data_IF_572746024514
#
_entry.id   IF_572746024514
#
_cell.length_a   1.000
_cell.length_b   1.000
_cell.length_c   1.000
_cell.angle_alpha   90.00
_cell.angle_beta   90.00
_cell.angle_gamma   90.00
#
_symmetry.space_group_name_H-M   'P 1'
#
loop_
_entity.id
_entity.type
_entity.pdbx_description
1 polymer ?
#
# COMPACT_ATOMS: atom_id res chain seq x y z
N UNK A 1 -13.37 -26.23 -3.90
CA UNK A 1 -11.94 -26.11 -3.45
C UNK A 1 -10.97 -25.51 -4.49
N UNK A 2 -10.75 -26.03 -6.01
CA UNK A 2 -10.34 -25.75 -6.64
C UNK A 2 -10.09 -24.03 -7.33
N UNK A 3 -11.63 -23.51 -6.83
CA UNK A 3 -11.57 -21.91 -7.16
C UNK A 3 -10.74 -21.28 -5.95
N UNK A 4 -10.44 -21.68 -4.57
CA UNK A 4 -9.74 -20.85 -3.59
C UNK A 4 -8.26 -21.14 -4.21
N UNK A 5 -7.54 -21.82 -4.59
CA UNK A 5 -6.68 -22.31 -5.06
C UNK A 5 -5.99 -21.45 -6.25
N UNK A 6 -7.20 -21.34 -7.09
CA UNK A 6 -6.60 -20.60 -8.14
C UNK A 6 -6.91 -18.92 -7.55
N UNK A 7 -7.64 -18.14 -7.00
CA UNK A 7 -7.69 -17.37 -6.15
C UNK A 7 -6.38 -16.89 -5.77
N UNK A 8 -5.74 -17.85 -4.99
CA UNK A 8 -4.63 -17.64 -4.47
C UNK A 8 -3.73 -17.78 -5.30
N UNK A 9 -3.48 -18.46 -6.46
CA UNK A 9 -2.13 -18.39 -7.83
C UNK A 9 -2.47 -16.90 -8.34
N UNK A 10 -4.11 -16.56 -8.42
CA UNK A 10 -3.84 -15.36 -9.23
C UNK A 10 -3.35 -13.72 -8.44
N UNK A 11 -2.91 -14.00 -7.08
CA UNK A 11 -2.82 -12.77 -5.95
C UNK A 11 -1.39 -13.09 -5.81
N UNK A 12 -0.78 -14.07 -5.88
CA UNK A 12 0.39 -14.46 -5.78
C UNK A 12 1.64 -14.42 -6.58
N UNK A 13 1.26 -14.80 -8.15
CA UNK A 13 2.50 -14.72 -9.17
C UNK A 13 2.64 -13.35 -9.56
N UNK A 14 1.75 -12.68 -9.87
CA UNK A 14 2.17 -11.26 -10.61
C UNK A 14 3.06 -10.47 -9.21
N UNK A 15 3.05 -10.59 -8.15
CA UNK A 15 3.73 -9.69 -7.21
C UNK A 15 5.32 -10.52 -7.25
N UNK A 16 5.33 -11.85 -7.70
CA UNK A 16 6.81 -12.14 -7.94
C UNK A 16 7.12 -12.40 -9.31
N UNK A 17 6.66 -12.65 -10.45
CA UNK A 17 7.32 -11.63 -11.35
C UNK A 17 7.71 -10.85 -11.78
N UNK A 18 7.04 -9.73 -10.90
CA UNK A 18 7.31 -8.20 -10.46
C UNK A 18 8.52 -8.20 -10.17
N UNK A 19 8.90 -9.16 -8.89
CA UNK A 19 10.16 -8.85 -8.31
C UNK A 19 11.07 -9.69 -8.77
N UNK A 20 11.03 -10.78 -10.23
CA UNK A 20 12.07 -11.21 -10.39
C UNK A 20 12.59 -10.32 -11.74
N UNK A 21 11.57 -9.62 -12.46
CA UNK A 21 11.92 -8.85 -13.80
C UNK A 21 12.73 -7.51 -12.72
N UNK A 22 12.36 -6.72 -11.93
CA UNK A 22 13.44 -5.67 -11.04
C UNK A 22 14.58 -6.54 -10.99
N UNK A 23 15.04 -7.91 -10.61
CA UNK A 23 16.08 -8.38 -9.67
C UNK A 23 17.07 -8.56 -11.16
N UNK A 24 16.09 -9.22 -11.87
CA UNK A 24 16.92 -8.55 -13.70
C UNK A 24 17.71 -7.29 -14.06
N UNK A 25 16.70 -6.72 -13.69
CA UNK A 25 17.07 -5.10 -13.97
C UNK A 25 18.15 -5.22 -13.26
N UNK A 26 18.16 -5.36 -12.08
CA UNK A 26 19.12 -4.71 -11.10
C UNK A 26 20.52 -5.37 -11.22
N UNK A 27 20.41 -7.06 -11.96
CA UNK A 27 21.52 -7.41 -12.26
C UNK A 27 22.03 -7.17 -14.01
N UNK A 28 21.19 -6.49 -14.86
CA UNK A 28 21.73 -5.81 -15.99
C UNK A 28 22.66 -4.65 -15.71
N UNK A 29 21.94 -3.94 -14.53
CA UNK A 29 22.45 -2.62 -14.52
C UNK A 29 23.85 -2.48 -13.87
N UNK A 30 24.00 -3.85 -12.86
CA UNK A 30 25.53 -3.58 -12.33
C UNK A 30 26.38 -4.27 -13.35
N UNK A 31 25.86 -5.25 -14.04
CA UNK A 31 26.96 -5.99 -14.65
C UNK A 31 27.12 -6.01 -16.38
N UNK A 32 26.42 -5.16 -16.90
CA UNK A 32 26.42 -4.28 -18.07
C UNK A 32 26.92 -2.89 -18.31
N UNK A 33 27.53 -2.24 -17.93
CA UNK A 33 27.81 -0.68 -17.71
C UNK A 33 27.27 0.46 -18.94
N UNK A 34 27.36 -0.44 -19.94
CA UNK A 34 26.84 0.86 -21.57
C UNK A 34 25.46 0.55 -21.25
N UNK A 35 24.59 0.21 -20.38
CA UNK A 35 23.13 0.23 -20.10
C UNK A 35 22.38 0.64 -18.70
N UNK A 36 23.62 1.34 -18.71
CA UNK A 36 23.04 2.09 -17.35
C UNK A 36 22.34 3.60 -17.64
N UNK A 37 23.19 4.02 -18.67
CA UNK A 37 22.31 5.39 -19.09
C UNK A 37 20.81 5.16 -19.12
N UNK A 38 20.43 3.96 -19.42
CA UNK A 38 18.94 3.14 -19.63
C UNK A 38 18.21 3.03 -18.06
N UNK A 39 19.39 2.78 -17.44
CA UNK A 39 18.51 2.23 -16.20
C UNK A 39 19.91 2.22 -14.81
N UNK A 40 19.73 3.66 -14.61
CA UNK A 40 20.41 3.83 -13.75
C UNK A 40 19.48 3.29 -12.09
N UNK A 41 20.33 2.51 -10.99
CA UNK A 41 20.06 2.25 -9.37
C UNK A 41 19.89 3.48 -9.11
N UNK A 42 19.27 4.16 -8.86
CA UNK A 42 18.65 5.30 -7.54
C UNK A 42 17.39 5.33 -6.75
N UNK A 43 17.58 6.51 -5.89
CA UNK A 43 16.61 6.36 -4.67
C UNK A 43 15.47 6.09 -5.71
N UNK A 44 15.06 7.03 -6.76
CA UNK A 44 14.14 6.81 -7.59
C UNK A 44 13.48 5.56 -8.03
N UNK A 45 14.22 4.70 -8.19
CA UNK A 45 14.17 2.89 -8.48
C UNK A 45 13.01 2.66 -7.74
N UNK A 46 13.68 2.42 -5.90
CA UNK A 46 13.50 2.12 -4.90
C UNK A 46 11.81 2.27 -4.91
N UNK A 47 11.50 3.63 -4.60
CA UNK A 47 10.80 4.71 -4.93
C UNK A 47 9.35 3.86 -5.56
N UNK A 48 9.94 3.94 -7.03
CA UNK A 48 8.87 3.62 -8.09
C UNK A 48 8.38 2.17 -8.06
N UNK A 49 9.42 1.19 -7.53
CA UNK A 49 9.12 -0.35 -6.88
C UNK A 49 7.94 -0.18 -6.37
N UNK A 50 8.15 0.37 -4.94
CA UNK A 50 7.15 0.52 -4.00
C UNK A 50 6.03 0.93 -4.04
N UNK A 51 5.54 2.09 -5.34
CA UNK A 51 4.88 2.29 -5.85
C UNK A 51 3.94 1.17 -6.91
N UNK A 52 4.92 0.35 -7.08
CA UNK A 52 4.67 -0.13 -8.26
C UNK A 52 4.55 0.35 -10.19
N UNK A 53 5.46 1.15 -9.91
CA UNK A 53 5.74 1.36 -11.82
C UNK A 53 3.98 2.14 -12.52
N UNK A 54 4.01 2.59 -13.67
CA UNK A 54 3.60 3.95 -13.55
C UNK A 54 1.96 3.71 -14.51
N UNK A 55 1.53 2.35 -14.80
CA UNK A 55 0.54 2.33 -15.52
C UNK A 55 -0.77 2.43 -14.62
N UNK A 56 -0.35 1.71 -13.54
CA UNK A 56 -1.67 1.01 -12.09
C UNK A 56 -0.98 1.02 -10.84
N UNK A 57 -0.56 2.46 -10.50
CA UNK A 57 -0.09 2.28 -8.95
C UNK A 57 -0.56 1.66 -7.96
N UNK A 58 -0.37 0.89 -7.28
CA UNK A 58 -0.76 -0.11 -6.46
C UNK A 58 -1.81 -1.34 -6.42
N UNK A 59 -1.63 -1.79 -7.77
CA UNK A 59 -2.53 -2.60 -8.31
C UNK A 59 -2.70 -3.91 -7.36
N UNK A 60 -1.14 -4.51 -7.15
CA UNK A 60 -1.49 -5.65 -6.24
C UNK A 60 -1.53 -5.29 -4.92
N UNK A 61 -1.55 -4.10 -4.32
CA UNK A 61 -1.89 -4.18 -3.39
C UNK A 61 -3.12 -3.92 -3.31
N UNK A 62 -4.11 -3.44 -4.18
CA UNK A 62 -5.22 -3.38 -4.64
C UNK A 62 -6.00 -4.73 -4.81
N UNK A 63 -5.51 -6.02 -5.15
CA UNK A 63 -5.95 -7.23 -5.31
C UNK A 63 -5.62 -7.76 -4.04
N UNK A 64 -4.54 -7.45 -3.31
CA UNK A 64 -4.48 -8.17 -1.93
C UNK A 64 -5.85 -7.57 -1.26
N UNK A 65 -5.99 -6.29 -1.13
CA UNK A 65 -6.92 -5.72 -0.20
C UNK A 65 -8.34 -6.58 -0.45
N UNK A 66 -9.00 -6.48 -1.87
CA UNK A 66 -10.17 -6.84 -1.88
C UNK A 66 -10.24 -8.88 -2.04
N UNK A 67 -9.37 -9.22 -1.97
CA UNK A 67 -9.23 -10.37 -1.90
C UNK A 67 -9.05 -11.44 -0.37
N UNK A 68 -7.85 -10.35 0.32
CA UNK A 68 -8.03 -10.89 1.57
C UNK A 68 -9.04 -9.52 2.33
N UNK A 69 -8.37 -8.35 2.73
CA UNK A 69 -9.03 -7.38 3.01
C UNK A 69 -10.86 -7.84 2.93
N UNK A 70 -11.40 -7.49 2.29
CA UNK A 70 -12.74 -7.28 2.17
C UNK A 70 -13.54 -7.81 3.28
N UNK A 71 -13.37 -10.00 3.01
CA UNK A 71 -14.01 -10.90 3.87
C UNK A 71 -13.34 -10.75 5.26
N UNK A 72 -12.28 -9.75 6.15
CA UNK A 72 -11.93 -10.39 7.32
C UNK A 72 -13.01 -9.77 8.19
N UNK A 73 -13.58 -8.87 7.70
CA UNK A 73 -14.97 -8.47 9.29
C UNK A 73 -16.39 -8.68 8.70
N UNK A 74 -16.51 -8.43 7.39
CA UNK A 74 -18.09 -8.49 6.47
C UNK A 74 -18.38 -10.54 7.39
N UNK A 75 -17.08 -11.38 6.76
CA UNK A 75 -17.47 -12.52 7.30
C UNK A 75 -18.10 -12.50 8.81
N UNK A 76 -17.36 -12.20 9.75
CA UNK A 76 -17.34 -12.23 11.09
C UNK A 76 -18.27 -11.64 11.36
N UNK A 77 -19.42 -10.66 10.76
CA UNK A 77 -20.38 -10.01 10.67
C UNK A 77 -21.60 -10.96 10.69
N UNK A 78 -21.11 -11.69 9.14
CA UNK A 78 -22.61 -11.50 8.55
C UNK A 78 -23.40 -13.25 9.24
N UNK A 79 -21.77 -14.26 9.97
CA UNK A 79 -22.00 -14.72 10.60
C UNK A 79 -22.43 -15.05 12.26
N UNK A 80 -22.20 -13.65 12.57
CA UNK A 80 -22.12 -13.19 13.88
C UNK A 80 -21.30 -13.54 15.17
N UNK A 81 -20.11 -13.96 14.28
CA UNK A 81 -18.52 -14.27 15.10
C UNK A 81 -18.12 -13.43 16.10
N UNK A 82 -18.74 -11.84 16.01
CA UNK A 82 -18.22 -10.92 16.79
C UNK A 82 -18.81 -11.04 18.38
N UNK A 83 -19.83 -11.25 18.43
CA UNK A 83 -20.30 -11.60 19.28
C UNK A 83 -19.67 -12.43 20.83
N UNK A 84 -19.75 -13.70 19.61
CA UNK A 84 -18.87 -14.99 20.03
C UNK A 84 -17.11 -14.91 20.46
N UNK A 85 -16.67 -13.57 19.56
CA UNK A 85 -15.64 -13.64 20.31
C UNK A 85 -15.28 -12.33 21.41
N UNK A 86 -15.92 -11.04 21.43
CA UNK A 86 -16.58 -9.79 22.42
C UNK A 86 -16.86 -11.28 23.88
N UNK A 87 -17.47 -12.79 23.70
CA UNK A 87 -18.07 -12.49 24.93
C UNK A 87 -16.78 -12.98 25.86
N UNK A 88 -15.63 -13.18 25.27
CA UNK A 88 -14.43 -13.56 26.33
C UNK A 88 -13.81 -12.12 26.59
N UNK A 89 -12.45 -11.87 27.74
CA UNK A 89 -12.01 -11.11 28.36
C UNK A 89 -11.11 -10.62 27.21
N UNK A 90 -11.57 -10.09 25.59
CA UNK A 90 -10.83 -9.79 24.89
C UNK A 90 -11.82 -8.33 24.29
N UNK A 91 -10.67 -7.14 24.66
CA UNK A 91 -11.13 -6.18 23.79
C UNK A 91 -11.34 -6.12 22.11
N UNK A 92 -12.19 -4.78 21.72
CA UNK A 92 -12.17 -4.85 20.70
C UNK A 92 -11.51 -4.47 19.82
N UNK A 93 -10.21 -3.49 20.17
CA UNK A 93 -9.08 -3.32 20.42
C UNK A 93 -8.30 -4.59 19.50
N UNK A 94 -8.09 -5.30 20.32
CA UNK A 94 -7.15 -6.31 20.37
C UNK A 94 -7.56 -7.02 19.29
N UNK A 95 -9.05 -7.38 19.07
CA UNK A 95 -9.94 -8.08 17.99
C UNK A 95 -8.95 -6.79 16.42
N UNK A 96 -9.23 -5.95 16.31
CA UNK A 96 -8.89 -5.13 15.76
C UNK A 96 -7.37 -4.84 14.92
N UNK A 97 -6.08 -5.26 15.92
CA UNK A 97 -5.43 -5.28 15.85
C UNK A 97 -4.81 -6.40 14.83
N UNK A 98 -5.71 -7.19 15.39
CA UNK A 98 -5.13 -8.73 14.79
C UNK A 98 -6.12 -8.99 13.39
N UNK A 99 -7.03 -7.95 13.59
CA UNK A 99 -7.40 -8.28 11.71
C UNK A 99 -6.52 -7.42 10.93
N UNK A 100 -5.93 -6.02 11.12
CA UNK A 100 -5.31 -5.12 10.90
C UNK A 100 -3.78 -5.74 10.46
N UNK A 101 -3.40 -6.28 11.37
CA UNK A 101 -2.08 -7.14 11.57
C UNK A 101 -1.82 -8.18 10.28
N UNK A 102 -3.13 -8.97 10.14
CA UNK A 102 -2.94 -9.52 9.04
C UNK A 102 -2.79 -9.30 7.61
N UNK A 103 -3.65 -8.15 7.83
CA UNK A 103 -3.45 -7.53 6.13
C UNK A 103 -2.15 -6.85 6.05
N UNK A 104 -1.49 -6.00 6.89
CA UNK A 104 -0.09 -5.61 6.76
C UNK A 104 1.21 -6.17 6.56
N UNK A 105 0.59 -7.74 7.27
CA UNK A 105 1.93 -8.58 7.19
C UNK A 105 2.03 -9.10 5.49
N UNK A 106 0.67 -9.48 5.28
CA UNK A 106 0.42 -9.84 3.74
C UNK A 106 0.93 -8.92 2.71
N UNK A 107 0.81 -7.42 3.16
CA UNK A 107 1.57 -5.93 2.19
C UNK A 107 2.80 -6.33 2.28
N UNK A 108 2.86 -6.38 3.38
CA UNK A 108 4.57 -6.19 3.70
C UNK A 108 5.60 -7.32 3.00
N UNK A 109 4.98 -8.29 3.03
CA UNK A 109 5.93 -9.33 2.23
C UNK A 109 5.62 -9.29 0.78
N UNK A 110 4.63 -8.34 0.07
CA UNK A 110 5.04 -8.09 -1.52
C UNK A 110 5.80 -6.68 -1.69
N UNK A 111 5.59 -6.00 -1.08
CA UNK A 111 6.35 -4.41 -1.36
C UNK A 111 7.52 -4.64 -0.55
N UNK A 112 7.65 -4.32 0.94
CA UNK A 112 8.58 -3.81 1.83
C UNK A 112 9.70 -4.86 1.55
N UNK A 113 9.37 -6.24 2.16
CA UNK A 113 10.46 -7.62 2.06
C UNK A 113 11.24 -7.28 0.64
N UNK A 114 10.25 -7.30 -0.51
CA UNK A 114 10.74 -7.34 -2.03
C UNK A 114 11.72 -6.31 -1.66
N UNK A 115 11.32 -4.86 -1.58
CA UNK A 115 11.88 -4.35 -2.39
C UNK A 115 13.25 -4.06 -1.43
N UNK A 116 13.41 -4.49 -0.13
CA UNK A 116 14.45 -4.47 0.76
C UNK A 116 15.73 -5.61 0.29
N UNK A 117 14.93 -6.90 -0.65
CA UNK A 117 15.75 -8.04 -1.28
C UNK A 117 16.32 -7.36 -2.15
N UNK A 118 15.56 -6.22 -3.17
CA UNK A 118 16.56 -5.82 -4.41
C UNK A 118 17.52 -4.54 -3.62
N UNK A 119 17.66 -4.44 -2.77
CA UNK A 119 18.60 -3.08 -2.15
C UNK A 119 19.74 -4.19 -2.24
N UNK A 120 19.46 -5.22 -1.22
CA UNK A 120 20.27 -6.17 -0.54
C UNK A 120 21.17 -6.62 -2.34
N UNK A 121 20.73 -7.26 -2.77
CA UNK A 121 21.15 -7.46 -4.13
C UNK A 121 21.98 -6.57 -4.83
N UNK A 122 21.36 -5.13 -4.76
CA UNK A 122 22.27 -4.28 -5.48
C UNK A 122 23.36 -4.04 -5.09
N UNK A 123 23.79 -3.87 -3.58
CA UNK A 123 24.67 -3.73 -2.77
C UNK A 123 25.66 -5.04 -2.85
N UNK A 124 25.02 -6.13 -2.96
CA UNK A 124 26.13 -7.26 -3.48
C UNK A 124 26.78 -7.55 -4.45
N UNK A 125 25.45 -6.85 -5.48
CA UNK A 125 26.69 -6.69 -6.75
C UNK A 125 27.15 -5.15 -7.01
N UNK A 126 27.32 -3.94 -6.72
CA UNK A 126 27.95 -2.99 -6.85
C UNK A 126 29.09 -3.12 -6.03
N UNK A 127 30.21 -2.72 -7.13
CA UNK A 127 31.29 -2.92 -6.56
C UNK A 127 32.35 -1.35 -5.58
N UNK A 128 31.05 -0.31 -5.95
CA UNK A 128 31.36 0.20 -4.51
C UNK A 128 30.92 0.80 -3.42
N UNK A 129 31.94 0.54 -2.47
CA UNK A 129 31.38 0.91 -1.57
C UNK A 129 30.86 2.33 -0.89
N UNK A 130 31.19 3.00 -1.92
CA UNK A 130 30.58 5.09 -1.59
C UNK A 130 29.56 4.83 -1.80
N UNK A 131 28.86 4.06 -2.83
CA UNK A 131 27.05 3.78 -2.64
C UNK A 131 26.49 3.64 -1.44
N UNK A 132 26.74 2.89 -0.76
CA UNK A 132 26.48 2.41 0.31
C UNK A 132 26.84 3.42 1.70
N UNK A 133 27.62 4.01 2.25
CA UNK A 133 27.91 5.28 2.93
C UNK A 133 27.01 6.34 2.13
N UNK A 134 27.19 6.49 1.09
CA UNK A 134 26.26 7.26 0.70
C UNK A 134 24.56 7.27 0.96
N UNK A 135 24.27 5.93 1.13
CA UNK A 135 22.69 5.64 0.65
C UNK A 135 22.16 4.72 1.70
N UNK A 136 22.94 5.00 3.10
CA UNK A 136 22.05 4.10 3.66
C UNK A 136 20.75 4.01 4.54
N UNK A 137 20.64 5.57 4.50
CA UNK A 137 19.17 5.94 4.86
C UNK A 137 18.11 5.28 3.96
N UNK A 138 18.13 4.75 2.43
CA UNK A 138 17.67 4.42 1.68
C UNK A 138 16.48 3.27 2.30
N UNK A 139 17.67 2.07 3.23
CA UNK A 139 17.13 1.09 4.17
C UNK A 139 15.70 1.80 5.15
N UNK A 140 16.00 2.81 5.57
CA UNK A 140 14.66 3.35 6.33
C UNK A 140 14.00 4.14 5.36
N UNK A 141 14.18 4.65 4.65
CA UNK A 141 12.85 4.78 3.64
C UNK A 141 12.15 4.02 2.80
N UNK A 142 12.91 2.82 2.43
CA UNK A 142 12.49 1.56 1.71
C UNK A 142 11.19 1.26 3.20
N UNK A 143 11.38 1.02 4.12
CA UNK A 143 10.77 0.70 5.47
C UNK A 143 9.33 1.49 5.87
N UNK A 144 9.64 2.76 5.89
CA UNK A 144 8.92 4.03 6.32
C UNK A 144 7.82 4.20 5.09
N UNK A 145 8.19 4.25 3.93
CA UNK A 145 7.28 4.36 2.60
C UNK A 145 6.32 3.30 2.49
N UNK A 146 6.95 1.80 2.63
CA UNK A 146 5.99 0.65 2.82
C UNK A 146 5.07 1.40 3.74
N UNK A 147 5.23 1.18 5.13
CA UNK A 147 4.08 1.17 5.71
C UNK A 147 2.97 2.74 5.44
N UNK A 148 4.00 3.94 4.74
CA UNK A 148 3.10 4.85 4.58
C UNK A 148 2.14 4.39 3.63
N UNK A 149 2.24 3.60 2.85
CA UNK A 149 1.54 3.35 1.57
C UNK A 149 0.00 2.28 2.42
N UNK A 150 1.02 0.73 3.27
CA UNK A 150 0.20 -0.25 3.20
C UNK A 150 -0.77 0.22 4.48
N UNK A 151 -0.78 0.98 5.83
CA UNK A 151 -1.18 1.37 6.73
C UNK A 151 -2.53 1.54 6.37
N UNK A 152 -2.46 3.20 5.64
CA UNK A 152 -3.90 3.94 5.35
C UNK A 152 -4.90 2.74 4.89
N UNK A 153 -4.19 2.43 3.66
CA UNK A 153 -4.94 1.08 2.73
C UNK A 153 -5.42 -0.18 3.49
N UNK A 154 -4.98 -1.05 4.11
CA UNK A 154 -5.06 -2.07 5.04
C UNK A 154 -6.40 -0.83 6.27
N UNK A 155 -6.46 -0.22 6.60
CA UNK A 155 -7.57 0.83 6.96
C UNK A 155 -8.61 0.74 6.64
N UNK A 156 -8.54 1.43 5.59
CA UNK A 156 -9.69 1.81 4.34
C UNK A 156 -10.34 0.66 4.21
N UNK A 157 -9.77 -0.73 3.55
CA UNK A 157 -10.44 -1.82 3.40
C UNK A 157 -11.31 -2.52 5.06
N UNK A 158 -10.51 -2.37 5.61
CA UNK A 158 -11.17 -3.23 6.74
C UNK A 158 -11.99 -1.84 7.45
N UNK A 159 -12.13 -1.14 7.16
CA UNK A 159 -13.64 0.02 7.59
C UNK A 159 -14.85 -0.15 6.62
N UNK A 160 -14.37 -0.29 4.95
CA UNK A 160 -15.43 -1.00 4.28
C UNK A 160 -15.90 -2.15 4.45
N UNK A 161 -15.00 -3.16 5.19
CA UNK A 161 -15.28 -4.73 5.32
C UNK A 161 -16.38 -4.48 6.29
N UNK A 162 -16.06 -3.47 7.68
CA UNK A 162 -16.88 -3.42 8.99
C UNK A 162 -18.20 -2.80 8.38
N UNK A 163 -18.64 -1.93 7.73
CA UNK A 163 -19.67 -1.42 7.14
C UNK A 163 -20.80 -2.39 6.45
N UNK A 164 -20.18 -3.67 6.02
CA UNK A 164 -21.01 -4.08 5.41
C UNK A 164 -21.23 -5.68 5.78
N UNK A 165 -21.83 -6.46 5.66
CA UNK A 165 -22.17 -7.71 5.97
C UNK A 165 -21.52 -8.96 4.33
N UNK A 166 -21.59 -8.15 3.20
CA UNK A 166 -21.52 -8.86 2.06
C UNK A 166 -19.99 -8.16 1.78
N UNK A 167 -18.70 -8.98 1.82
CA UNK A 167 -17.44 -8.35 0.99
C UNK A 167 -17.31 -8.15 -0.29
N UNK A 168 -18.76 -8.54 -1.02
CA UNK A 168 -18.42 -8.34 -2.55
C UNK A 168 -18.55 -6.55 -2.63
N UNK A 169 -19.78 -5.84 -1.89
CA UNK A 169 -20.16 -4.20 -1.84
C UNK A 169 -18.63 -3.94 -0.87
N UNK A 170 -17.66 -4.13 0.05
CA UNK A 170 -16.36 -4.14 0.86
C UNK A 170 -15.86 -3.49 0.03
N UNK A 171 -15.28 -4.46 -1.28
CA UNK A 171 -14.45 -4.91 -2.09
C UNK A 171 -14.93 -3.79 -3.54
N UNK A 172 -15.88 -3.26 -3.76
CA UNK A 172 -15.95 -2.67 -4.73
C UNK A 172 -16.05 -1.15 -3.87
N UNK A 173 -16.30 -0.88 -3.12
CA UNK A 173 -16.25 0.62 -2.33
C UNK A 173 -14.69 0.78 -2.08
N UNK A 174 -13.77 -0.03 -1.84
CA UNK A 174 -12.37 -0.07 -1.89
C UNK A 174 -11.86 0.11 -3.20
N UNK A 175 -12.13 -0.49 -3.89
CA UNK A 175 -11.65 -0.28 -6.01
C UNK A 175 -12.15 1.20 -5.95
N UNK A 176 -13.30 1.26 -5.51
CA UNK A 176 -14.70 2.73 -6.21
C UNK A 176 -13.39 3.85 -5.76
N UNK A 177 -12.56 3.80 -4.93
CA UNK A 177 -11.61 4.66 -3.82
C UNK A 177 -10.33 5.12 -4.73
N UNK A 178 -9.74 3.54 -4.91
CA UNK A 178 -8.34 3.61 -5.27
C UNK A 178 -8.80 4.29 -6.83
N UNK A 179 -9.42 3.98 -7.44
CA UNK A 179 -9.61 3.68 -9.21
C UNK A 179 -10.17 4.89 -9.19
N UNK A 180 -11.55 5.56 -8.50
CA UNK A 180 -12.45 6.80 -8.75
C UNK A 180 -11.19 7.93 -8.44
N UNK A 181 -10.38 8.06 -7.08
CA UNK A 181 -9.53 9.36 -7.02
C UNK A 181 -8.73 9.83 -8.22
N UNK A 182 -7.66 8.83 -8.86
CA UNK A 182 -7.29 9.28 -10.06
C UNK A 182 -8.21 9.51 -11.05
N UNK A 183 -8.82 9.19 -11.70
CA UNK A 183 -9.87 9.48 -12.36
C UNK A 183 -10.47 10.98 -12.50
N UNK A 184 -11.33 11.50 -10.90
CA UNK A 184 -11.67 12.03 -10.45
C UNK A 184 -10.69 13.55 -11.17
N UNK A 185 -9.30 13.24 -10.07
CA UNK A 185 -7.97 14.21 -10.29
C UNK A 185 -8.05 14.60 -11.65
N UNK A 186 -7.75 13.53 -12.60
CA UNK A 186 -7.43 14.09 -13.83
C UNK A 186 -9.08 14.82 -14.74
N UNK A 187 -10.01 14.93 -14.37
CA UNK A 187 -10.85 15.24 -14.85
C UNK A 187 -10.55 16.99 -14.64
N UNK A 188 -10.60 17.15 -12.70
CA UNK A 188 -10.47 18.01 -11.96
C UNK A 188 -9.73 19.05 -13.03
N UNK A 189 -8.25 18.31 -12.91
CA UNK A 189 -7.18 19.16 -13.80
C UNK A 189 -6.98 19.26 -14.95
N UNK A 190 -7.94 18.69 -15.87
CA UNK A 190 -8.50 19.17 -17.02
C UNK A 190 -9.24 20.25 -17.37
N UNK A 191 -10.02 20.46 -16.50
CA UNK A 191 -11.06 21.43 -16.30
C UNK A 191 -10.42 23.11 -15.71
N UNK A 192 -10.02 22.50 -14.84
CA UNK A 192 -9.55 23.65 -14.04
C UNK A 192 -7.86 24.28 -14.07
N UNK A 193 -7.47 23.55 -15.12
CA UNK A 193 -5.86 23.01 -15.19
C UNK A 193 -4.74 23.98 -14.11
N UNK A 194 -5.49 23.45 -13.20
CA UNK A 194 -4.54 23.58 -11.99
C UNK A 194 -3.78 22.13 -11.63
N UNK A 195 -2.58 22.63 -11.29
CA UNK A 195 -1.74 21.07 -10.96
C UNK A 195 -1.89 20.78 -9.24
N UNK A 196 -2.67 21.77 -8.79
CA UNK A 196 -2.89 21.51 -7.44
C UNK A 196 -3.86 20.75 -7.16
N UNK A 197 -4.65 19.86 -7.88
CA UNK A 197 -5.70 18.92 -8.00
C UNK A 197 -5.44 17.38 -7.56
N UNK A 198 -3.57 17.33 -7.72
CA UNK A 198 -2.56 16.06 -7.21
C UNK A 198 -3.51 15.56 -5.70
N UNK A 199 -3.88 16.41 -5.36
CA UNK A 199 -4.32 16.08 -3.50
C UNK A 199 -5.46 15.55 -3.34
N UNK A 200 -6.01 15.03 -4.42
CA UNK A 200 -7.38 14.40 -4.54
C UNK A 200 -6.96 12.85 -4.90
N UNK A 201 -5.91 12.87 -5.58
CA UNK A 201 -5.89 11.10 -5.76
C UNK A 201 -5.08 10.71 -5.06
N UNK A 202 -5.62 9.25 -4.79
CA UNK A 202 -4.79 8.65 -3.14
C UNK A 202 -3.24 8.50 -3.89
N UNK A 203 -3.08 7.94 -4.74
CA UNK A 203 -1.86 7.89 -5.25
C UNK A 203 -0.60 8.96 -5.48
N UNK A 204 -1.18 9.65 -6.00
CA UNK A 204 -0.38 11.37 -6.33
C UNK A 204 0.06 11.41 -4.76
N UNK A 205 -0.64 11.75 -3.15
CA UNK A 205 -0.39 11.91 -2.26
C UNK A 205 0.46 11.12 -1.60
N UNK A 206 0.68 9.49 -1.71
CA UNK A 206 1.73 8.62 -1.81
C UNK A 206 2.82 9.08 -2.40
N UNK A 207 2.88 9.27 -3.69
CA UNK A 207 3.83 9.62 -4.76
C UNK A 207 4.47 10.60 -4.12
N UNK A 208 3.80 11.92 -3.82
CA UNK A 208 4.54 13.72 -3.06
C UNK A 208 5.36 12.60 -1.57
N UNK A 209 4.56 12.23 -1.02
CA UNK A 209 5.30 11.69 0.33
C UNK A 209 6.81 10.71 -0.17
N UNK A 210 6.79 10.09 -0.98
CA UNK A 210 7.27 8.86 -1.51
C UNK A 210 8.67 9.73 -1.98
N UNK A 211 8.57 11.13 -2.64
CA UNK A 211 9.56 12.15 -3.25
C UNK A 211 10.57 12.38 -2.25
N UNK A 212 9.56 13.52 -1.28
CA UNK A 212 10.21 13.64 0.00
C UNK A 212 11.03 12.45 0.86
N UNK A 213 10.65 11.51 1.04
CA UNK A 213 11.40 10.67 1.74
C UNK A 213 12.59 10.31 0.86
N UNK A 214 12.64 9.58 -0.04
CA UNK A 214 13.83 9.30 -1.02
C UNK A 214 14.29 10.45 -1.40
N UNK A 215 14.61 11.85 -0.80
CA UNK A 215 15.29 12.70 -1.21
C UNK A 215 15.15 13.22 -2.62
N UNK A 216 14.53 12.95 -3.44
CA UNK A 216 14.28 13.27 -5.06
C UNK A 216 13.90 14.81 -4.83
N UNK A 217 14.35 15.62 -5.81
CA UNK A 217 14.06 16.76 -6.19
C UNK A 217 12.64 17.19 -6.53
N UNK A 218 12.14 18.04 -6.09
CA UNK A 218 10.29 18.05 -6.09
C UNK A 218 10.27 18.87 -7.35
N UNK A 219 9.84 18.31 -8.37
CA UNK A 219 8.90 18.38 -9.26
C UNK A 219 7.91 20.01 -8.59
N UNK A 220 7.48 20.70 -9.32
CA UNK A 220 7.39 22.18 -8.77
C UNK A 220 6.89 22.31 -7.46
N UNK A 221 7.97 22.73 -6.78
CA UNK A 221 6.82 22.81 -5.33
C UNK A 221 5.26 22.51 -5.00
N UNK A 222 5.43 20.60 -5.00
CA UNK A 222 3.92 20.33 -4.22
C UNK A 222 4.02 20.13 -2.89
N UNK A 223 3.15 20.98 -1.88
CA UNK A 223 3.51 20.79 -0.38
C UNK A 223 3.01 19.92 0.15
N UNK A 224 4.43 18.80 0.10
CA UNK A 224 3.54 17.75 1.23
C UNK A 224 3.21 17.35 2.07
N UNK A 225 3.36 18.70 3.24
CA UNK A 225 2.28 19.18 4.27
C UNK A 225 0.76 18.68 4.31
N UNK A 226 0.24 18.62 2.88
CA UNK A 226 -1.24 18.57 2.80
C UNK A 226 -1.65 17.36 2.66
N UNK A 227 -0.46 16.37 2.00
CA UNK A 227 -0.48 15.07 1.35
C UNK A 227 -0.45 14.65 3.04
N UNK A 228 0.04 14.93 3.53
CA UNK A 228 0.42 14.47 4.90
C UNK A 228 -0.75 14.55 5.86
N UNK A 229 -1.37 15.75 5.95
CA UNK A 229 -2.70 15.79 6.22
C UNK A 229 -3.91 14.97 6.25
N UNK A 230 -3.61 15.43 4.21
CA UNK A 230 -5.04 13.67 4.18
C UNK A 230 -4.84 12.70 4.72
N UNK A 231 -3.73 12.04 4.07
CA UNK A 231 -3.05 10.80 4.84
C UNK A 231 -3.89 10.35 6.19
N UNK A 232 -3.31 11.62 7.08
CA UNK A 232 -3.68 11.45 8.53
C UNK A 232 -5.39 11.46 8.86
N UNK A 233 -5.56 12.23 7.99
CA UNK A 233 -7.50 12.86 7.82
C UNK A 233 -7.92 11.32 7.57
N UNK A 234 -7.60 10.92 6.83
CA UNK A 234 -8.15 9.15 5.94
C UNK A 234 -7.81 8.63 7.57
N UNK A 235 -6.77 8.36 7.86
CA UNK A 235 -6.14 7.23 9.09
C UNK A 235 -7.06 7.84 10.31
N UNK A 236 -7.04 8.46 10.69
CA UNK A 236 -8.43 8.99 11.78
C UNK A 236 -10.03 8.96 11.54
N UNK A 237 -10.03 9.10 10.09
CA UNK A 237 -11.23 9.09 10.05
C UNK A 237 -11.67 7.74 9.61
N UNK A 238 -11.17 6.68 9.22
CA UNK A 238 -11.74 5.22 9.41
C UNK A 238 -11.16 4.22 10.82
N UNK A 239 -10.21 4.98 11.50
CA UNK A 239 -10.11 4.63 13.14
C UNK A 239 -11.86 4.87 13.62
N UNK A 240 -11.78 6.20 13.64
CA UNK A 240 -13.32 6.88 13.92
C UNK A 240 -14.45 5.84 14.15
N UNK A 241 -14.60 5.56 12.56
CA UNK A 241 -15.28 4.63 11.98
C UNK A 241 -15.07 3.07 12.44
N UNK A 242 -14.12 2.76 12.74
CA UNK A 242 -14.31 1.17 13.07
C UNK A 242 -14.55 1.51 14.95
N UNK A 243 -13.37 2.21 15.65
CA UNK A 243 -14.04 2.07 16.86
C UNK A 243 -15.99 2.32 17.52
N UNK A 244 -16.27 3.09 15.97
CA UNK A 244 -17.72 3.86 16.28
C UNK A 244 -18.32 2.59 15.75
N UNK A 245 -18.06 1.33 15.06
CA UNK A 245 -18.67 0.22 14.67
C UNK A 245 -18.70 -0.92 15.85
N UNK A 246 -17.31 -1.04 15.98
CA UNK A 246 -17.27 -2.11 17.16
C UNK A 246 -17.76 -1.85 18.47
N UNK A 247 -17.55 -1.03 18.62
CA UNK A 247 -18.56 -0.44 20.46
C UNK A 247 -19.98 -1.00 19.94
N UNK A 248 -20.67 -0.32 19.23
CA UNK A 248 -21.94 -0.46 19.59
C UNK A 248 -22.14 -2.18 19.40
N UNK A 249 -21.36 -3.22 18.95
CA UNK A 249 -21.75 -4.25 19.03
C UNK A 249 -21.28 -4.94 20.20
N UNK A 250 -20.49 -4.43 21.19
CA UNK A 250 -19.56 -4.98 22.48
C UNK A 250 -21.27 -4.33 23.37
N UNK A 251 -21.93 -3.19 23.36
CA UNK A 251 -22.97 -2.44 23.99
C UNK A 251 -24.02 -3.33 23.93
N UNK A 252 -23.89 -3.98 22.63
CA UNK A 252 -25.34 -5.07 22.49
C UNK A 252 -25.75 -6.17 23.65
N UNK A 253 -24.51 -6.98 23.39
CA UNK A 253 -24.45 -8.04 24.38
C UNK A 253 -24.16 -8.14 25.88
#
# INVERSE_FOLDING_TARGET
MAQRKFVRFIVAIPPLIYLVIHGVLVYLANYFPESTVLLKIDPKFFKQFLMRNPILPGFFIALIGVFSGANLISKDLRYNALSIYLSKPIFWTDYLIGKISVIIVLLLMITGIPCLLLFIEHILLSSDLKFIMKNYWIVGSILLYSLIIIFPLSLLIITFSSLTTNARYAAMWFISVLLGTPILQEIIEKITRNRQTAIISIWENFDILGTQLFGLTPEPKKPWVWSAAILVTIIVTCICILRRQLRFVHIRN
#
